data_IF_900480327661
#
_entry.id   IF_900480327661
#
_cell.length_a   1.000
_cell.length_b   1.000
_cell.length_c   1.000
_cell.angle_alpha   90.00
_cell.angle_beta   90.00
_cell.angle_gamma   90.00
#
_symmetry.space_group_name_H-M   'P 1'
#
loop_
_entity.id
_entity.type
_entity.pdbx_description
1 polymer ?
#
# COMPACT_ATOMS: atom_id res chain seq x y z
N UNK A 1 17.73 -49.79 -24.73
CA UNK A 1 19.02 -48.94 -23.26
C UNK A 1 19.03 -47.62 -23.62
N UNK A 2 19.20 -47.11 -25.10
CA UNK A 2 19.50 -45.53 -25.52
C UNK A 2 17.87 -44.66 -24.78
N UNK A 3 17.05 -44.75 -24.84
CA UNK A 3 15.60 -44.22 -24.44
C UNK A 3 15.97 -43.80 -23.13
N UNK A 4 16.31 -44.48 -22.16
CA UNK A 4 16.52 -44.19 -20.53
C UNK A 4 17.67 -43.44 -20.86
N UNK A 5 18.57 -43.51 -20.81
CA UNK A 5 20.07 -42.66 -21.33
C UNK A 5 19.38 -41.11 -21.31
N UNK A 6 18.68 -40.79 -21.96
CA UNK A 6 18.03 -39.46 -22.29
C UNK A 6 17.13 -39.03 -21.64
N UNK A 7 16.39 -39.85 -21.22
CA UNK A 7 15.03 -39.44 -20.08
C UNK A 7 16.30 -38.87 -18.59
N UNK A 8 17.43 -39.97 -18.34
CA UNK A 8 17.82 -39.18 -16.92
C UNK A 8 19.05 -37.93 -17.57
N UNK A 9 19.21 -37.75 -18.16
CA UNK A 9 19.46 -36.24 -19.18
C UNK A 9 18.61 -35.53 -19.01
N UNK A 10 17.50 -35.60 -19.27
CA UNK A 10 16.48 -35.04 -19.46
C UNK A 10 16.07 -34.89 -17.54
N UNK A 11 15.78 -35.58 -16.65
CA UNK A 11 15.53 -35.27 -15.39
C UNK A 11 16.94 -34.49 -14.92
N UNK A 12 18.08 -35.04 -15.44
CA UNK A 12 19.58 -34.26 -14.94
C UNK A 12 19.16 -32.68 -15.21
N UNK A 13 18.34 -32.52 -16.35
CA UNK A 13 18.88 -31.42 -16.49
C UNK A 13 17.65 -30.52 -16.20
N UNK A 14 16.45 -30.93 -16.11
CA UNK A 14 15.34 -30.57 -15.21
C UNK A 14 15.51 -30.18 -13.37
N UNK A 15 15.74 -31.08 -13.23
CA UNK A 15 16.58 -31.18 -11.21
C UNK A 15 17.89 -29.85 -11.42
N UNK A 16 18.69 -29.66 -12.49
CA UNK A 16 19.76 -28.74 -12.68
C UNK A 16 19.17 -27.29 -12.71
N UNK A 17 18.28 -27.07 -13.47
CA UNK A 17 17.62 -26.11 -13.61
C UNK A 17 16.75 -25.75 -12.41
N UNK A 18 16.12 -27.00 -11.51
CA UNK A 18 15.05 -26.45 -10.43
C UNK A 18 15.98 -25.98 -9.07
N UNK A 19 17.69 -26.87 -9.20
CA UNK A 19 18.30 -26.22 -8.19
C UNK A 19 18.92 -25.32 -8.40
N UNK A 20 19.36 -24.68 -9.61
CA UNK A 20 19.80 -23.32 -10.13
C UNK A 20 18.45 -21.99 -9.82
N UNK A 21 17.07 -22.53 -10.14
CA UNK A 21 15.89 -21.78 -9.79
C UNK A 21 15.89 -21.71 -7.88
N UNK A 22 16.30 -22.55 -7.50
CA UNK A 22 15.97 -22.29 -6.05
C UNK A 22 17.35 -22.04 -5.40
N UNK A 23 18.42 -22.16 -5.57
CA UNK A 23 19.57 -21.52 -5.27
C UNK A 23 20.45 -20.70 -5.70
N UNK A 24 19.78 -19.66 -6.38
CA UNK A 24 20.22 -18.75 -7.57
C UNK A 24 19.22 -17.46 -6.96
N UNK A 25 19.03 -17.29 -6.14
CA UNK A 25 17.72 -16.04 -5.66
C UNK A 25 18.41 -14.61 -7.03
N UNK A 26 19.44 -14.40 -7.29
CA UNK A 26 20.33 -13.59 -8.02
C UNK A 26 19.68 -13.82 -9.51
N UNK A 27 19.44 -15.04 -10.04
CA UNK A 27 19.07 -15.31 -11.53
C UNK A 27 17.64 -14.98 -11.39
N UNK A 28 16.94 -14.93 -10.67
CA UNK A 28 15.68 -14.85 -10.52
C UNK A 28 15.49 -13.11 -10.63
N UNK A 29 15.74 -12.75 -10.08
CA UNK A 29 15.60 -11.24 -9.60
C UNK A 29 16.70 -10.46 -11.18
N UNK A 30 17.59 -11.06 -11.53
CA UNK A 30 18.19 -10.26 -12.76
C UNK A 30 17.23 -10.49 -14.17
N UNK A 31 16.41 -12.18 -14.09
CA UNK A 31 15.20 -11.91 -15.00
C UNK A 31 13.87 -11.17 -14.62
N UNK A 32 13.70 -10.91 -13.50
CA UNK A 32 12.56 -10.23 -13.15
C UNK A 32 12.95 -8.33 -13.65
N UNK A 33 14.04 -8.25 -13.48
CA UNK A 33 14.82 -6.78 -13.88
C UNK A 33 14.54 -6.38 -15.22
N UNK A 34 14.87 -7.56 -16.00
CA UNK A 34 15.42 -7.48 -17.21
C UNK A 34 13.85 -7.26 -17.89
N UNK A 35 12.77 -8.19 -17.59
CA UNK A 35 11.40 -8.59 -17.71
C UNK A 35 10.82 -6.89 -17.46
N UNK A 36 11.12 -5.82 -16.87
CA UNK A 36 10.76 -4.68 -16.39
C UNK A 36 11.13 -3.96 -16.54
N UNK A 37 12.66 -3.82 -17.00
CA UNK A 37 13.31 -2.75 -17.11
C UNK A 37 13.35 -2.83 -18.60
N UNK A 38 13.71 -3.52 -19.52
CA UNK A 38 13.56 -3.51 -21.11
C UNK A 38 12.37 -2.91 -21.47
N UNK A 39 13.64 -2.01 -23.11
CA UNK A 39 12.59 -1.06 -23.83
C UNK A 39 11.38 -1.65 -24.43
N UNK A 40 10.79 -2.48 -24.14
CA UNK A 40 9.39 -3.25 -24.72
C UNK A 40 8.61 -3.40 -23.74
N UNK A 41 8.92 -2.98 -22.08
CA UNK A 41 8.54 -3.29 -21.01
C UNK A 41 7.37 -1.76 -20.97
N UNK A 42 5.78 -2.31 -20.15
CA UNK A 42 5.17 -1.00 -19.67
C UNK A 42 5.71 -0.23 -18.81
N UNK A 43 6.95 -0.46 -18.43
CA UNK A 43 7.29 0.28 -17.08
C UNK A 43 7.95 1.67 -17.43
N UNK A 44 8.33 2.10 -18.37
CA UNK A 44 8.44 3.64 -18.89
C UNK A 44 7.51 4.39 -18.74
N UNK A 45 5.90 3.79 -19.26
CA UNK A 45 4.47 4.60 -19.16
C UNK A 45 4.28 4.67 -17.51
N UNK A 46 5.22 3.78 -16.72
CA UNK A 46 4.46 4.60 -15.21
C UNK A 46 5.27 4.81 -14.64
N UNK A 47 6.59 5.31 -14.88
CA UNK A 47 7.65 6.24 -14.65
C UNK A 47 7.69 7.34 -15.62
N UNK A 48 6.93 7.36 -16.35
CA UNK A 48 6.78 9.31 -17.56
C UNK A 48 6.44 9.93 -16.12
N UNK A 49 6.72 11.10 -16.61
CA UNK A 49 7.13 12.32 -16.10
C UNK A 49 5.19 12.77 -15.96
N UNK A 50 4.69 13.15 -15.31
CA UNK A 50 3.62 14.20 -14.63
C UNK A 50 3.39 15.31 -14.30
N UNK A 51 2.54 16.57 -14.95
CA UNK A 51 1.61 17.53 -14.01
C UNK A 51 0.48 17.00 -13.27
N UNK A 52 0.20 17.27 -12.13
CA UNK A 52 -0.81 17.04 -11.44
C UNK A 52 -2.01 17.92 -12.17
N UNK A 53 -3.28 17.70 -12.67
CA UNK A 53 -4.45 18.73 -13.55
C UNK A 53 -4.55 19.34 -12.33
N UNK A 54 -5.38 20.62 -13.04
CA UNK A 54 -5.97 21.18 -12.33
C UNK A 54 -7.17 20.73 -11.35
N UNK A 55 -7.87 19.42 -11.67
CA UNK A 55 -8.59 18.45 -10.71
C UNK A 55 -8.06 18.04 -9.61
N UNK A 56 -7.09 17.29 -9.72
CA UNK A 56 -6.35 16.37 -9.23
C UNK A 56 -5.65 17.60 -8.13
N UNK A 57 -5.38 19.08 -8.11
CA UNK A 57 -5.04 19.69 -7.39
C UNK A 57 -6.34 20.22 -6.65
N UNK A 58 -7.15 20.42 -7.18
CA UNK A 58 -8.47 20.52 -6.17
C UNK A 58 -8.90 19.48 -5.34
N UNK A 59 -8.74 18.61 -5.82
CA UNK A 59 -8.95 17.71 -5.15
C UNK A 59 -7.88 17.35 -3.87
N UNK A 60 -6.62 17.42 -3.54
CA UNK A 60 -5.69 17.43 -3.05
C UNK A 60 -5.84 18.35 -1.92
N UNK A 61 -6.36 19.94 -2.20
CA UNK A 61 -6.33 21.01 -1.40
C UNK A 61 -8.05 20.99 -0.93
N UNK A 62 -9.14 19.64 -0.63
CA UNK A 62 -10.28 19.99 -0.62
C UNK A 62 -11.15 20.76 -1.27
N UNK A 63 -10.82 21.16 -2.05
CA UNK A 63 -11.37 22.58 -3.05
C UNK A 63 -12.35 21.84 -4.07
N UNK A 64 -13.52 22.65 -4.61
CA UNK A 64 -14.64 22.01 -5.62
C UNK A 64 -14.12 22.93 -6.84
N UNK A 65 -13.78 21.77 -7.68
CA UNK A 65 -13.22 22.49 -9.06
C UNK A 65 -14.31 23.35 -9.87
N UNK A 66 -13.74 24.62 -10.32
CA UNK A 66 -14.48 25.54 -10.58
C UNK A 66 -14.78 26.04 -11.58
N UNK A 67 -15.31 24.89 -12.56
CA UNK A 67 -15.51 24.40 -13.53
C UNK A 67 -16.21 23.76 -13.94
N UNK A 68 -17.63 23.49 -13.86
CA UNK A 68 -18.90 23.41 -14.56
C UNK A 68 -19.91 23.55 -13.72
N UNK A 69 -21.14 24.29 -14.15
CA UNK A 69 -22.38 24.22 -13.53
C UNK A 69 -22.54 25.38 -12.24
N UNK A 70 -23.08 26.28 -12.74
CA UNK A 70 -23.57 27.23 -12.37
C UNK A 70 -24.63 26.69 -12.40
N UNK A 71 -25.28 26.56 -11.41
CA UNK A 71 -27.03 26.06 -10.99
C UNK A 71 -27.00 25.73 -9.26
N UNK A 72 -27.72 26.88 -9.06
CA UNK A 72 -27.86 26.71 -7.20
C UNK A 72 -28.27 25.25 -6.88
N UNK A 73 -27.71 25.06 -6.52
CA UNK A 73 -27.01 23.82 -5.57
C UNK A 73 -26.77 24.46 -4.28
N UNK A 74 -27.74 24.04 -3.42
CA UNK A 74 -27.28 24.64 -2.10
C UNK A 74 -26.23 23.36 -1.78
N UNK A 75 -24.97 24.52 -1.06
CA UNK A 75 -23.92 23.47 -0.51
C UNK A 75 -25.06 22.62 0.59
N UNK A 76 -25.26 21.90 0.28
CA UNK A 76 -25.50 20.55 1.40
C UNK A 76 -24.32 20.54 1.85
N UNK A 77 -23.75 20.83 3.65
CA UNK A 77 -22.86 20.69 4.37
C UNK A 77 -22.61 19.03 3.98
N UNK A 78 -21.86 18.28 3.42
CA UNK A 78 -21.75 17.11 3.66
C UNK A 78 -20.44 17.16 5.00
N UNK A 79 -21.28 15.72 6.10
CA UNK A 79 -20.28 15.41 6.56
C UNK A 79 -18.43 15.32 6.56
N UNK A 80 -17.26 15.67 6.83
CA UNK A 80 -16.12 15.30 6.57
C UNK A 80 -15.82 13.58 6.40
N UNK A 81 -15.08 13.34 5.39
CA UNK A 81 -14.30 11.69 5.80
C UNK A 81 -14.17 12.16 7.60
N UNK A 82 -14.64 10.84 8.24
CA UNK A 82 -14.13 10.36 9.61
C UNK A 82 -12.67 9.87 9.36
N UNK A 83 -11.86 11.13 10.51
CA UNK A 83 -10.83 10.71 10.76
C UNK A 83 -10.31 9.13 11.82
N UNK A 84 -10.53 8.06 11.22
CA UNK A 84 -10.73 6.91 11.64
C UNK A 84 -9.17 5.99 10.52
N UNK A 85 -8.56 5.77 11.13
CA UNK A 85 -7.91 4.57 10.34
C UNK A 85 -8.01 2.84 10.36
N UNK A 86 -7.73 2.19 9.08
CA UNK A 86 -8.17 0.85 9.67
C UNK A 86 -6.70 0.73 8.41
N UNK A 87 -5.94 -0.44 8.68
CA UNK A 87 -5.66 -1.64 8.38
C UNK A 87 -5.89 -3.29 8.22
N UNK A 88 -5.06 -3.61 7.36
CA UNK A 88 -5.49 -5.57 7.68
C UNK A 88 -4.33 -5.91 7.27
N UNK A 89 -4.00 -7.07 8.38
CA UNK A 89 -3.00 -8.06 8.51
C UNK A 89 -3.18 -9.35 8.77
N UNK A 90 -2.53 -10.22 8.60
CA UNK A 90 -2.50 -11.71 8.77
C UNK A 90 -3.53 -12.71 8.50
N UNK A 91 -3.65 -12.30 7.26
CA UNK A 91 -4.97 -12.82 6.80
C UNK A 91 -4.52 -14.35 6.75
N UNK A 92 -3.21 -14.74 6.56
CA UNK A 92 -3.38 -16.31 6.28
C UNK A 92 -2.30 -16.69 7.72
N UNK A 93 -1.84 -17.71 7.69
CA UNK A 93 -1.45 -18.16 8.68
C UNK A 93 0.54 -18.54 8.50
N UNK A 94 0.98 -17.81 9.03
CA UNK A 94 2.77 -17.85 8.84
C UNK A 94 3.06 -19.20 9.17
N UNK A 95 2.69 -19.75 10.21
CA UNK A 95 3.18 -20.76 10.65
C UNK A 95 3.07 -22.59 9.22
N UNK A 96 2.18 -22.03 8.82
CA UNK A 96 1.70 -22.96 7.19
C UNK A 96 2.42 -21.96 5.94
N UNK A 97 1.70 -21.05 5.80
CA UNK A 97 2.43 -19.90 4.50
C UNK A 97 3.40 -18.90 5.04
N UNK A 98 4.57 -19.74 5.00
CA UNK A 98 6.09 -18.37 5.27
C UNK A 98 5.91 -17.36 4.75
N UNK A 99 5.53 -17.46 3.31
CA UNK A 99 5.42 -15.87 2.60
C UNK A 99 4.44 -15.02 2.87
N UNK A 100 3.34 -15.49 4.26
CA UNK A 100 2.60 -14.50 4.36
C UNK A 100 3.52 -13.51 5.51
N UNK A 101 4.11 -13.64 5.92
CA UNK A 101 5.10 -12.63 6.77
C UNK A 101 4.57 -12.58 8.53
N UNK A 102 5.20 -12.19 8.90
CA UNK A 102 4.85 -11.47 10.16
C UNK A 102 4.73 -10.28 10.74
N UNK A 103 3.79 -9.94 11.73
CA UNK A 103 4.02 -8.33 11.96
C UNK A 103 5.26 -7.65 12.32
N UNK A 104 5.67 -7.33 11.80
CA UNK A 104 6.83 -6.92 12.40
C UNK A 104 7.35 -5.11 12.53
N UNK A 105 8.74 -4.91 12.15
CA UNK A 105 9.27 -3.88 12.35
C UNK A 105 8.52 -2.52 11.57
N UNK A 106 8.61 -3.38 10.09
CA UNK A 106 7.83 -2.42 8.96
C UNK A 106 6.42 -2.48 8.90
N UNK A 107 5.97 -3.19 9.65
CA UNK A 107 4.24 -3.03 9.96
C UNK A 107 4.17 -2.35 10.80
N UNK A 108 4.80 -2.00 12.09
CA UNK A 108 4.77 -1.27 13.42
C UNK A 108 5.35 0.32 12.97
N UNK A 109 6.12 0.13 11.76
CA UNK A 109 6.31 1.61 10.91
C UNK A 109 4.99 2.02 10.39
N UNK A 110 4.30 1.77 10.07
CA UNK A 110 3.45 1.84 8.50
C UNK A 110 2.05 2.19 10.11
N UNK A 111 1.68 1.51 10.88
CA UNK A 111 0.79 2.01 11.94
C UNK A 111 0.98 3.64 12.31
N UNK A 112 2.57 3.33 13.33
CA UNK A 112 3.49 4.19 13.94
C UNK A 112 2.69 5.80 12.78
N UNK A 113 3.34 5.41 11.73
CA UNK A 113 2.76 6.67 10.84
C UNK A 113 1.38 7.30 10.74
N UNK A 114 0.54 6.40 10.68
CA UNK A 114 -0.71 6.85 11.13
C UNK A 114 -0.88 7.71 12.24
N UNK A 115 -0.77 6.58 13.44
CA UNK A 115 -0.83 7.53 14.37
C UNK A 115 -0.43 8.65 14.65
N UNK A 116 1.07 9.26 14.36
CA UNK A 116 2.02 10.26 14.20
C UNK A 116 1.19 11.69 13.79
N UNK A 117 1.25 10.94 12.04
CA UNK A 117 0.83 12.60 10.85
C UNK A 117 -0.64 12.39 10.90
N UNK A 118 -1.75 11.69 11.16
CA UNK A 118 -3.41 11.84 10.98
C UNK A 118 -3.49 12.35 12.22
N UNK A 119 -3.38 11.46 13.43
CA UNK A 119 -3.92 11.69 14.57
C UNK A 119 -5.02 11.49 14.85
N UNK A 120 -5.66 9.90 14.16
CA UNK A 120 -6.66 9.93 14.50
C UNK A 120 -7.29 9.64 15.51
N UNK A 121 -9.12 9.37 15.19
CA UNK A 121 -9.94 9.58 16.31
C UNK A 121 -10.08 7.93 16.84
N UNK A 122 -9.30 7.04 16.00
CA UNK A 122 -9.36 5.54 15.97
C UNK A 122 -8.68 4.93 15.14
N UNK A 123 -7.55 4.12 15.51
CA UNK A 123 -6.74 2.98 14.67
C UNK A 123 -7.49 1.41 14.98
N UNK A 124 -8.19 0.71 13.64
CA UNK A 124 -8.48 -0.24 13.90
C UNK A 124 -7.43 -1.23 12.64
N UNK A 125 -6.95 -2.33 13.43
CA UNK A 125 -6.31 -3.19 12.96
C UNK A 125 -7.29 -4.58 12.66
N UNK A 126 -7.58 -4.93 11.83
CA UNK A 126 -8.53 -6.14 11.52
C UNK A 126 -7.05 -7.08 11.11
N UNK A 127 -7.91 -8.62 11.60
CA UNK A 127 -6.87 -9.16 11.54
C UNK A 127 -6.85 -10.90 11.71
N UNK A 128 -6.56 -12.00 11.16
CA UNK A 128 -6.45 -13.05 11.93
C UNK A 128 -5.54 -13.95 12.36
N UNK A 129 -4.29 -13.81 12.20
CA UNK A 129 -3.01 -14.08 12.84
C UNK A 129 -2.36 -13.20 13.25
N UNK A 130 -1.55 -13.13 14.32
CA UNK A 130 -0.55 -11.70 15.09
C UNK A 130 0.19 -12.10 15.69
N UNK A 131 0.15 -13.59 16.56
CA UNK A 131 0.55 -13.73 17.88
C UNK A 131 2.31 -14.17 17.25
N UNK A 132 3.59 -14.04 17.88
CA UNK A 132 4.80 -14.50 17.77
C UNK A 132 5.45 -15.48 18.61
N UNK A 133 5.87 -16.54 18.62
CA UNK A 133 5.76 -17.42 17.58
C UNK A 133 4.27 -17.44 17.00
N UNK A 134 4.64 -17.85 15.58
CA UNK A 134 3.11 -18.08 14.71
C UNK A 134 2.78 -19.49 15.38
N UNK A 135 0.99 -19.53 15.94
CA UNK A 135 0.62 -20.22 16.23
C UNK A 135 -0.14 -21.05 15.51
N UNK A 136 -0.88 -21.91 15.69
CA UNK A 136 -1.70 -22.77 14.58
C UNK A 136 -3.08 -22.54 14.80
N UNK A 137 -3.31 -21.86 16.50
CA UNK A 137 -4.74 -21.24 16.81
C UNK A 137 -5.01 -20.29 16.60
N UNK A 138 -5.88 -19.67 15.77
CA UNK A 138 -6.38 -18.00 14.94
C UNK A 138 -6.55 -17.71 16.18
N UNK A 139 -6.67 -17.76 17.21
CA UNK A 139 -7.24 -17.00 18.55
C UNK A 139 -6.14 -16.63 19.49
N UNK A 140 -5.03 -17.15 18.79
CA UNK A 140 -3.54 -17.18 20.05
C UNK A 140 -3.39 -15.84 20.53
N UNK A 141 -2.80 -15.33 21.51
CA UNK A 141 -3.19 -13.63 21.96
C UNK A 141 -2.22 -13.18 21.26
N UNK A 142 -2.19 -12.00 20.35
CA UNK A 142 -1.54 -11.38 19.43
C UNK A 142 -1.04 -10.35 20.07
N UNK A 143 -0.45 -10.43 21.66
CA UNK A 143 -0.04 -9.47 22.70
C UNK A 143 1.53 -10.07 22.42
N UNK A 144 1.29 -11.21 22.46
CA UNK A 144 2.76 -12.09 22.05
C UNK A 144 4.00 -11.76 21.20
N UNK A 145 3.06 -11.01 20.15
CA UNK A 145 4.19 -10.22 19.48
C UNK A 145 4.88 -9.12 20.06
N UNK A 146 6.01 -8.34 19.96
CA UNK A 146 6.35 -7.29 20.50
C UNK A 146 6.01 -6.07 20.24
N UNK A 147 5.27 -6.23 18.82
CA UNK A 147 5.23 -4.57 18.08
C UNK A 147 3.86 -4.59 18.17
N UNK A 148 2.61 -5.58 18.18
CA UNK A 148 1.45 -5.19 18.59
C UNK A 148 1.59 -4.94 20.01
N UNK A 149 2.25 -5.96 20.94
CA UNK A 149 1.83 -5.25 22.23
C UNK A 149 3.00 -3.72 22.43
N UNK A 150 3.52 -3.32 21.57
CA UNK A 150 3.92 -1.80 21.60
C UNK A 150 2.71 -0.75 21.33
N UNK A 151 2.36 -1.58 20.58
CA UNK A 151 0.78 -0.53 19.63
C UNK A 151 -0.57 -0.61 20.42
N UNK A 152 -0.58 -1.39 21.39
CA UNK A 152 -1.84 -1.77 22.22
C UNK A 152 -2.77 -0.72 22.65
N UNK A 153 -1.99 0.10 23.03
CA UNK A 153 -2.74 1.22 23.66
C UNK A 153 -3.18 2.34 22.84
N UNK A 154 -2.67 2.30 21.35
CA UNK A 154 -3.58 3.34 20.39
C UNK A 154 -4.09 2.60 19.20
N UNK A 155 -4.06 1.45 19.31
CA UNK A 155 -4.67 0.58 18.05
C UNK A 155 -6.03 -0.50 19.07
N UNK A 156 -7.38 -0.47 18.62
CA UNK A 156 -8.24 -1.42 18.27
C UNK A 156 -7.83 -3.02 17.75
N UNK A 157 -8.10 -3.78 17.93
CA UNK A 157 -7.62 -4.95 17.69
C UNK A 157 -9.26 -5.40 16.64
N UNK A 158 -8.70 -5.64 15.37
CA UNK A 158 -10.61 -6.24 15.42
C UNK A 158 -10.35 -7.72 14.80
N UNK A 159 -10.88 -8.78 15.66
CA UNK A 159 -10.37 -10.41 14.85
C UNK A 159 -11.26 -10.79 14.02
N UNK A 160 -11.07 -11.14 12.66
CA UNK A 160 -11.66 -12.32 11.69
C UNK A 160 -11.46 -13.26 11.74
N UNK A 161 -12.26 -14.51 12.16
CA UNK A 161 -11.89 -15.70 11.96
C UNK A 161 -11.34 -16.24 10.01
N UNK A 162 -10.45 -17.33 10.25
CA UNK A 162 -10.16 -18.10 8.98
C UNK A 162 -10.89 -18.01 8.21
N UNK A 163 -11.06 -17.53 6.77
CA UNK A 163 -11.95 -17.92 5.41
C UNK A 163 -11.54 -19.24 5.11
N UNK A 164 -12.96 -20.28 5.01
CA UNK A 164 -12.48 -21.54 4.43
C UNK A 164 -12.38 -21.30 3.07
N UNK A 165 -12.37 -19.98 2.39
CA UNK A 165 -12.48 -20.00 0.63
C UNK A 165 -10.80 -20.06 0.54
N UNK A 166 -10.13 -21.16 0.03
CA UNK A 166 -8.95 -21.23 -0.36
C UNK A 166 -8.53 -19.73 -1.48
N UNK A 167 -9.30 -19.16 -2.24
CA UNK A 167 -8.95 -19.06 -3.63
C UNK A 167 -8.57 -16.94 -2.72
N UNK A 168 -6.98 -16.84 -3.28
CA UNK A 168 -6.70 -15.76 -3.43
C UNK A 168 -7.27 -14.61 -2.06
N UNK A 169 -6.21 -14.43 -0.76
CA UNK A 169 -6.58 -13.79 0.11
C UNK A 169 -6.15 -12.30 -0.05
N UNK A 170 -5.57 -11.95 -0.98
CA UNK A 170 -5.34 -10.36 -1.60
C UNK A 170 -6.86 -9.53 -1.70
N UNK A 171 -7.58 -10.65 -2.31
CA UNK A 171 -9.00 -10.53 -2.55
C UNK A 171 -10.18 -10.61 -0.96
N UNK A 172 -9.68 -11.28 -0.29
CA UNK A 172 -10.33 -11.18 1.28
C UNK A 172 -9.82 -10.08 1.67
N UNK A 173 -8.40 -9.65 1.85
CA UNK A 173 -8.29 -7.91 2.14
C UNK A 173 -8.81 -6.79 1.48
N UNK A 174 -9.13 -7.19 0.15
CA UNK A 174 -9.67 -6.29 -0.32
C UNK A 174 -11.20 -6.07 -0.63
N UNK A 175 -11.83 -7.25 -0.60
CA UNK A 175 -13.18 -6.59 0.32
C UNK A 175 -13.50 -6.19 1.65
N UNK A 176 -11.99 -7.03 2.64
CA UNK A 176 -12.48 -5.99 3.97
C UNK A 176 -12.28 -5.35 4.15
N UNK A 177 -10.96 -4.36 3.77
CA UNK A 177 -10.86 -2.63 3.30
C UNK A 177 -12.19 -2.16 2.65
N UNK A 178 -13.01 -2.98 1.63
CA UNK A 178 -14.21 -2.22 1.87
C UNK A 178 -15.23 -2.00 2.13
N UNK A 179 -15.22 -3.14 3.18
CA UNK A 179 -16.29 -3.54 4.04
C UNK A 179 -16.42 -2.18 5.57
N UNK A 180 -15.13 -2.17 5.61
CA UNK A 180 -14.45 -1.22 6.80
C UNK A 180 -15.21 0.22 6.32
N UNK A 181 -15.07 0.51 5.36
CA UNK A 181 -14.90 2.09 4.58
C UNK A 181 -16.27 2.14 4.71
N UNK A 182 -16.58 1.18 4.60
CA UNK A 182 -18.44 0.98 3.99
C UNK A 182 -19.33 1.19 5.64
N UNK A 183 -18.48 0.95 6.34
CA UNK A 183 -18.91 0.53 7.97
C UNK A 183 -18.90 2.40 8.50
N UNK A 184 -17.50 2.35 8.37
CA UNK A 184 -16.94 2.91 9.71
C UNK A 184 -16.55 4.71 8.57
N UNK A 185 -16.22 4.45 7.30
CA UNK A 185 -16.05 5.19 6.64
C UNK A 185 -14.21 5.53 6.94
N UNK A 186 -13.59 6.34 6.85
CA UNK A 186 -12.21 6.84 7.27
C UNK A 186 -10.89 6.84 6.28
N UNK A 187 -10.06 6.22 6.59
CA UNK A 187 -8.80 6.34 6.02
C UNK A 187 -8.39 4.81 6.08
N UNK A 188 -8.31 3.64 5.19
CA UNK A 188 -7.46 2.72 4.82
C UNK A 188 -5.89 3.09 4.52
N UNK A 189 -5.17 2.03 4.87
CA UNK A 189 -3.66 2.40 4.68
C UNK A 189 -3.57 0.83 4.39
N UNK A 190 -2.95 0.47 3.13
CA UNK A 190 -1.94 -0.98 3.43
C UNK A 190 -0.97 -0.96 4.73
N UNK A 191 -0.46 -2.25 4.86
CA UNK A 191 0.53 -2.33 5.99
C UNK A 191 1.88 -1.94 5.69
N UNK A 192 2.09 -1.65 4.20
CA UNK A 192 3.34 -1.03 4.08
C UNK A 192 2.83 -0.09 3.42
N UNK A 193 2.04 1.07 3.62
CA UNK A 193 1.74 2.53 3.62
C UNK A 193 1.65 3.36 4.71
N UNK A 194 3.15 4.34 4.70
CA UNK A 194 3.19 5.19 5.23
C UNK A 194 2.48 6.62 5.13
N UNK A 195 1.54 6.86 6.18
CA UNK A 195 1.37 8.54 6.30
C UNK A 195 2.48 9.42 6.20
N UNK A 196 2.33 10.26 5.85
CA UNK A 196 3.98 11.52 6.00
C UNK A 196 3.36 12.26 6.50
N UNK A 197 2.10 12.76 5.97
CA UNK A 197 1.60 14.45 6.48
C UNK A 197 -0.18 14.06 6.83
N UNK A 198 -0.73 15.22 7.34
CA UNK A 198 -1.92 14.89 7.92
C UNK A 198 -3.02 14.84 6.29
N UNK A 199 -4.08 14.56 6.85
CA UNK A 199 -5.25 14.34 5.47
C UNK A 199 -5.99 15.42 5.50
N UNK A 200 -6.31 16.34 6.90
CA UNK A 200 -7.04 17.49 6.98
C UNK A 200 -7.82 17.86 5.46
N UNK A 201 -7.56 18.00 4.78
CA UNK A 201 -7.59 19.11 3.16
C UNK A 201 -8.53 17.69 2.02
N UNK A 202 -7.75 16.67 2.12
CA UNK A 202 -8.79 16.11 1.58
C UNK A 202 -9.77 15.01 2.63
N UNK A 203 -9.96 14.65 3.85
CA UNK A 203 -11.17 14.82 4.20
C UNK A 203 -12.15 15.60 4.59
N UNK A 204 -11.91 16.54 3.74
CA UNK A 204 -12.67 17.75 4.21
C UNK A 204 -13.63 18.44 2.61
N UNK A 205 -13.22 17.52 1.81
CA UNK A 205 -13.95 17.12 0.31
C UNK A 205 -14.81 17.67 -0.18
N UNK A 206 -15.47 18.55 -0.55
CA UNK A 206 -16.95 19.11 -0.89
C UNK A 206 -17.79 17.10 -1.56
N UNK A 207 -18.70 17.32 -1.49
CA UNK A 207 -19.79 16.39 -2.33
C UNK A 207 -19.87 16.99 -3.61
N UNK A 208 -19.95 16.04 -4.74
CA UNK A 208 -20.62 14.93 -4.48
C UNK A 208 -19.29 13.84 -4.47
N UNK A 209 -18.16 13.67 -3.77
CA UNK A 209 -17.22 12.99 -4.09
C UNK A 209 -16.86 12.53 -2.23
N UNK A 210 -17.47 11.32 -2.71
CA UNK A 210 -17.49 10.24 -1.18
C UNK A 210 -16.03 9.35 -1.12
N UNK A 211 -15.37 9.38 -2.31
CA UNK A 211 -14.41 8.62 -2.48
C UNK A 211 -12.82 9.39 -2.67
N UNK A 212 -11.96 9.17 -2.11
CA UNK A 212 -10.03 9.56 -2.54
C UNK A 212 -9.67 8.49 -2.98
N UNK A 213 -9.08 8.48 -4.51
CA UNK A 213 -8.08 7.50 -4.83
C UNK A 213 -6.94 8.11 -5.24
N UNK A 214 -5.67 7.98 -5.25
CA UNK A 214 -4.82 7.82 -5.99
C UNK A 214 -4.53 6.89 -7.32
N UNK A 215 -4.03 8.07 -8.39
CA UNK A 215 -3.25 7.36 -9.26
C UNK A 215 -1.76 6.47 -9.09
N UNK A 216 -1.96 4.86 -9.76
CA UNK A 216 -0.15 4.44 -9.18
C UNK A 216 0.73 4.71 -9.93
N UNK A 217 0.54 6.32 -11.28
CA UNK A 217 1.76 6.00 -11.63
C UNK A 217 1.53 7.04 -12.78
N UNK A 218 2.79 7.35 -13.31
CA UNK A 218 2.82 8.73 -14.15
C UNK A 218 1.40 8.86 -15.88
N UNK A 219 1.37 7.27 -15.82
CA UNK A 219 0.55 7.10 -17.26
C UNK A 219 -1.11 7.02 -16.56
N UNK A 220 -1.69 7.36 -15.16
CA UNK A 220 -2.66 7.23 -14.83
C UNK A 220 -3.80 6.26 -14.75
N UNK A 221 -3.57 4.76 -15.28
CA UNK A 221 -3.65 3.40 -15.92
C UNK A 221 -4.90 3.11 -14.74
N UNK A 222 -4.75 3.30 -13.56
CA UNK A 222 -5.58 2.51 -12.49
C UNK A 222 -5.29 3.75 -11.09
N UNK A 223 -5.84 3.44 -10.51
CA UNK A 223 -6.37 4.29 -9.05
C UNK A 223 -6.50 3.24 -8.06
N UNK A 224 -5.06 3.14 -7.24
CA UNK A 224 -4.83 2.02 -6.56
C UNK A 224 -5.41 1.73 -5.24
N UNK A 225 -5.74 0.45 -4.73
CA UNK A 225 -5.97 0.66 -3.61
C UNK A 225 -5.62 0.30 -1.91
N UNK A 226 -4.27 0.83 -2.24
CA UNK A 226 -3.78 0.76 -0.97
C UNK A 226 -3.70 1.54 -0.12
N UNK A 227 -4.73 2.66 -0.58
CA UNK A 227 -4.72 4.34 0.33
C UNK A 227 -6.17 4.45 -0.65
N UNK A 228 -7.03 4.47 0.48
CA UNK A 228 -8.31 4.83 0.18
C UNK A 228 -9.00 5.80 1.39
N UNK A 229 -9.67 6.99 0.92
CA UNK A 229 -10.59 7.60 1.90
C UNK A 229 -11.88 7.62 1.41
N UNK A 230 -13.29 7.27 2.26
CA UNK A 230 -13.86 7.60 2.17
C UNK A 230 -15.13 8.04 3.01
N UNK A 231 -16.39 8.32 2.76
CA UNK A 231 -17.62 8.56 3.51
C UNK A 231 -18.10 7.17 4.05
N UNK A 232 -18.79 6.94 5.43
CA UNK A 232 -19.64 5.54 5.24
C UNK A 232 -20.48 5.66 4.44
N UNK A 233 -21.10 4.40 3.86
CA UNK A 233 -22.42 4.35 2.76
C UNK A 233 -21.70 4.73 1.65
N UNK A 234 -20.50 4.75 1.07
CA UNK A 234 -19.96 5.51 -0.30
C UNK A 234 -20.91 4.59 -1.27
N UNK A 235 -21.41 5.08 -2.31
CA UNK A 235 -22.68 4.04 -3.35
C UNK A 235 -21.09 3.95 -4.36
N UNK A 236 -19.85 4.63 -4.65
CA UNK A 236 -18.82 3.79 -5.09
C UNK A 236 -18.38 2.77 -4.34
N UNK A 237 -18.10 2.48 -3.35
CA UNK A 237 -17.45 1.79 -2.32
C UNK A 237 -18.37 0.89 -2.88
N UNK A 238 -19.70 0.92 -2.89
CA UNK A 238 -20.36 -0.49 -2.73
C UNK A 238 -21.16 -0.83 -4.32
N UNK A 239 -20.83 -0.51 -4.87
CA UNK A 239 -20.64 -0.99 -6.46
C UNK A 239 -19.40 -1.13 -6.64
N UNK A 240 -17.76 -0.90 -6.15
CA UNK A 240 -16.58 -1.69 -6.05
C UNK A 240 -16.94 -3.13 -5.05
N UNK A 241 -17.29 -3.52 -4.28
CA UNK A 241 -17.38 -4.07 -3.28
C UNK A 241 -18.66 -5.03 -3.92
N UNK A 242 -19.44 -5.26 -5.06
CA UNK A 242 -20.59 -5.44 -5.95
C UNK A 242 -19.77 -6.73 -6.30
N UNK A 243 -18.74 -6.11 -7.23
CA UNK A 243 -18.33 -6.45 -8.61
C UNK A 243 -17.33 -7.55 -8.09
N UNK A 244 -16.75 -7.97 -7.08
CA UNK A 244 -16.12 -9.10 -6.20
C UNK A 244 -17.37 -10.43 -6.24
N UNK A 245 -18.28 -10.08 -6.50
CA UNK A 245 -19.44 -10.94 -6.11
C UNK A 245 -19.81 -11.68 -7.63
N UNK A 246 -19.32 -13.04 -7.12
CA UNK A 246 -19.86 -14.40 -8.86
C UNK A 246 -18.83 -13.94 -9.72
N UNK A 247 -17.39 -13.39 -9.15
CA UNK A 247 -16.31 -13.18 -9.83
C UNK A 247 -15.41 -14.34 -10.40
N UNK A 248 -15.00 -15.04 -11.07
CA UNK A 248 -13.48 -15.89 -11.56
C UNK A 248 -12.13 -15.32 -10.84
N UNK A 249 -11.93 -14.82 -9.66
CA UNK A 249 -10.97 -14.31 -9.22
C UNK A 249 -9.89 -14.83 -9.58
N UNK A 250 -9.37 -16.14 -10.20
CA UNK A 250 -8.52 -16.67 -10.28
C UNK A 250 -7.05 -16.94 -11.53
N UNK A 251 -7.60 -15.65 -11.96
CA UNK A 251 -6.65 -15.30 -13.16
C UNK A 251 -6.40 -13.48 -13.14
N UNK A 252 -7.07 -13.18 -11.96
CA UNK A 252 -6.80 -11.61 -11.87
C UNK A 252 -6.16 -10.69 -10.42
N UNK A 253 -5.13 -10.83 -10.49
CA UNK A 253 -4.09 -10.33 -9.17
C UNK A 253 -4.63 -8.66 -8.83
N UNK A 254 -4.55 -7.86 -9.96
CA UNK A 254 -4.35 -6.25 -10.09
C UNK A 254 -5.54 -5.81 -10.53
N UNK A 255 -6.50 -6.24 -11.26
CA UNK A 255 -7.53 -5.82 -12.24
C UNK A 255 -8.74 -4.94 -11.06
N UNK A 256 -9.10 -5.36 -10.11
CA UNK A 256 -9.73 -5.16 -9.00
C UNK A 256 -9.28 -4.47 -7.72
N UNK A 257 -7.97 -4.30 -7.55
CA UNK A 257 -7.53 -3.53 -7.00
C UNK A 257 -7.37 -2.32 -7.51
N UNK A 258 -6.55 -1.96 -8.57
CA UNK A 258 -5.70 -0.62 -9.42
C UNK A 258 -6.53 -0.08 -11.02
N UNK A 259 -7.22 -1.16 -11.68
CA UNK A 259 -7.62 -1.14 -12.84
C UNK A 259 -9.35 -1.09 -12.82
N UNK A 260 -10.15 -1.56 -12.54
CA UNK A 260 -11.63 -1.74 -12.06
C UNK A 260 -12.21 -0.63 -11.31
N UNK A 261 -10.72 0.67 -10.04
CA UNK A 261 -11.76 1.24 -9.82
C UNK A 261 -11.46 2.73 -10.64
N UNK A 262 -10.59 2.71 -11.47
CA UNK A 262 -10.12 3.48 -12.66
C UNK A 262 -11.36 3.55 -13.51
N UNK A 263 -11.96 2.48 -14.16
CA UNK A 263 -12.82 2.54 -15.16
C UNK A 263 -14.51 2.65 -14.09
N UNK A 264 -14.56 2.14 -13.32
CA UNK A 264 -15.59 2.90 -12.58
C UNK A 264 -15.88 4.45 -12.15
N UNK A 265 -14.80 4.79 -11.53
CA UNK A 265 -14.48 6.78 -11.83
C UNK A 265 -14.26 6.39 -13.10
N UNK A 266 -14.26 6.53 -13.84
CA UNK A 266 -14.58 7.10 -15.32
C UNK A 266 -16.04 7.10 -15.81
N UNK A 267 -16.79 6.07 -15.26
CA UNK A 267 -17.81 5.86 -15.22
C UNK A 267 -19.04 6.57 -14.75
N UNK A 268 -18.48 7.11 -13.27
CA UNK A 268 -19.01 8.07 -12.04
C UNK A 268 -18.00 8.73 -11.73
N UNK A 269 -17.48 9.78 -12.60
CA UNK A 269 -16.77 10.76 -12.36
C UNK A 269 -16.95 11.84 -11.16
N UNK A 270 -18.04 11.99 -10.50
CA UNK A 270 -18.36 13.17 -9.41
C UNK A 270 -18.45 11.88 -8.38
N UNK A 271 -18.19 10.88 -8.08
CA UNK A 271 -17.97 10.14 -6.77
C UNK A 271 -16.86 9.91 -6.22
N UNK A 272 -15.90 9.80 -7.25
CA UNK A 272 -13.93 10.00 -6.55
C UNK A 272 -13.54 11.47 -6.92
N UNK A 273 -12.78 11.46 -6.08
CA UNK A 273 -11.56 12.72 -6.11
C UNK A 273 -10.57 12.06 -6.43
N UNK A 274 -10.12 12.13 -7.66
CA UNK A 274 -8.80 11.35 -8.12
C UNK A 274 -7.97 12.22 -7.41
N UNK A 275 -6.50 11.60 -6.77
CA UNK A 275 -5.39 12.16 -6.58
C UNK A 275 -4.49 11.99 -7.92
N UNK A 276 -2.89 12.91 -7.81
CA UNK A 276 -2.18 12.52 -9.11
C UNK A 276 -0.97 11.16 -7.96
N UNK A 277 -0.56 10.70 -9.03
CA UNK A 277 0.45 9.64 -8.28
C UNK A 277 1.48 10.32 -7.22
N UNK A 278 1.74 11.38 -6.81
CA UNK A 278 2.63 12.34 -6.12
C UNK A 278 2.17 12.18 -4.99
N UNK A 279 0.82 12.22 -4.39
CA UNK A 279 0.30 12.18 -3.57
C UNK A 279 0.28 11.04 -2.50
N UNK A 280 0.27 9.92 -3.61
CA UNK A 280 0.02 8.82 -2.38
C UNK A 280 0.97 7.49 -2.89
N UNK A 281 1.60 7.51 -4.48
CA UNK A 281 2.10 5.93 -4.85
C UNK A 281 3.47 6.75 -5.55
N UNK A 282 3.97 7.51 -5.74
CA UNK A 282 5.04 8.48 -6.21
C UNK A 282 6.22 8.21 -5.01
N UNK A 283 7.50 7.70 -4.82
CA UNK A 283 7.87 6.88 -5.94
C UNK A 283 7.05 5.75 -5.73
N UNK A 284 7.24 5.10 -7.61
CA UNK A 284 6.07 3.47 -7.52
C UNK A 284 7.05 2.51 -7.44
N UNK A 285 6.03 1.09 -7.76
CA UNK A 285 6.75 0.12 -7.68
C UNK A 285 7.89 -0.31 -8.63
N UNK A 286 8.20 0.17 -9.19
CA UNK A 286 9.10 0.40 -10.26
C UNK A 286 10.65 -0.22 -9.65
N UNK A 287 11.15 -1.39 -10.37
CA UNK A 287 12.80 -1.26 -9.94
C UNK A 287 13.56 -0.05 -9.69
N UNK A 288 13.78 1.03 -10.60
CA UNK A 288 14.66 2.02 -10.72
C UNK A 288 13.71 2.99 -9.39
N UNK A 289 12.32 3.18 -9.05
CA UNK A 289 11.76 3.99 -8.05
C UNK A 289 12.28 3.56 -6.63
N UNK A 290 12.17 2.21 -6.32
CA UNK A 290 12.69 1.31 -5.35
C UNK A 290 14.71 1.56 -5.26
N UNK A 291 14.89 1.42 -6.10
CA UNK A 291 16.61 1.31 -5.99
C UNK A 291 16.81 2.64 -5.31
N UNK A 292 16.04 4.07 -6.04
CA UNK A 292 16.18 5.42 -5.65
C UNK A 292 16.10 5.81 -4.42
N UNK A 293 14.66 5.16 -3.97
CA UNK A 293 14.37 5.37 -2.55
C UNK A 293 15.18 4.93 -1.71
N UNK A 294 16.37 3.82 -1.33
CA UNK A 294 16.81 2.87 -1.01
C UNK A 294 18.32 2.99 -0.92
N UNK A 295 18.85 3.66 -2.05
CA UNK A 295 20.43 4.51 -2.60
C UNK A 295 20.74 4.47 -1.04
N UNK A 296 22.00 4.01 -1.07
CA UNK A 296 22.76 5.09 -0.03
C UNK A 296 23.37 6.19 -0.22
N UNK A 297 23.06 7.21 0.68
CA UNK A 297 23.37 8.34 0.36
C UNK A 297 24.62 8.75 1.19
N UNK A 298 25.63 10.00 0.10
CA UNK A 298 26.64 10.63 0.87
C UNK A 298 25.48 11.43 2.05
N UNK A 299 27.20 12.56 2.55
CA UNK A 299 26.22 13.05 3.81
C UNK A 299 26.01 14.44 2.94
N UNK A 300 25.85 14.95 2.28
CA UNK A 300 25.68 16.04 1.01
C UNK A 300 24.30 15.67 1.02
N UNK A 301 24.31 14.39 0.26
CA UNK A 301 22.66 14.53 -0.61
C UNK A 301 21.78 14.21 0.85
N UNK A 302 22.30 13.32 2.07
CA UNK A 302 21.52 13.20 3.14
C UNK A 302 21.00 14.70 3.79
N UNK A 303 22.03 15.48 3.80
CA UNK A 303 21.41 16.73 4.45
C UNK A 303 20.61 17.42 3.45
N UNK A 304 20.63 17.24 2.36
CA UNK A 304 20.15 18.22 1.25
C UNK A 304 17.90 16.78 1.59
N UNK A 305 18.54 15.55 1.74
CA UNK A 305 17.12 15.37 1.64
C UNK A 305 16.25 15.36 3.25
N UNK A 306 17.18 15.58 3.99
CA UNK A 306 16.94 15.94 5.58
C UNK A 306 16.20 17.61 5.19
N UNK A 307 16.41 18.50 4.86
CA UNK A 307 15.62 19.55 4.61
C UNK A 307 14.75 19.71 3.64
N UNK A 308 14.66 18.83 2.67
CA UNK A 308 13.34 18.75 2.06
C UNK A 308 12.31 18.17 2.66
N UNK A 309 12.80 16.78 3.60
CA UNK A 309 11.73 16.67 4.30
C UNK A 309 11.06 17.39 5.23
N UNK A 310 12.09 18.27 6.62
CA UNK A 310 11.60 19.34 6.61
C UNK A 310 10.84 20.35 6.22
N UNK A 311 11.20 20.83 5.22
CA UNK A 311 10.61 21.94 4.39
C UNK A 311 8.91 21.47 3.66
N UNK A 312 9.31 20.18 3.83
CA UNK A 312 7.45 19.55 3.23
C UNK A 312 6.51 19.43 4.12
N UNK A 313 6.81 19.30 5.08
CA UNK A 313 6.30 18.94 6.08
C UNK A 313 6.34 17.47 6.67
N UNK A 314 7.24 16.73 6.28
CA UNK A 314 8.00 15.56 6.63
C UNK A 314 7.92 14.49 5.17
N UNK A 315 7.26 14.88 4.39
CA UNK A 315 7.69 14.33 3.11
C UNK A 315 8.77 14.53 1.59
N UNK A 316 8.65 13.74 1.15
CA UNK A 316 9.78 14.61 -0.07
C UNK A 316 9.82 15.24 -0.63
N UNK A 317 8.38 15.68 -0.85
CA UNK A 317 7.31 16.33 -1.93
C UNK A 317 6.23 17.58 -1.03
N UNK A 318 6.30 18.46 -2.09
CA UNK A 318 5.04 19.24 -1.58
C UNK A 318 3.92 18.29 -1.53
N UNK A 319 3.39 17.69 -2.73
CA UNK A 319 2.22 17.03 -2.86
C UNK A 319 1.72 16.45 -2.53
N UNK A 320 3.09 15.40 -1.39
CA UNK A 320 3.28 14.04 -1.16
C UNK A 320 2.57 13.48 0.74
N UNK A 321 1.36 13.08 -0.03
CA UNK A 321 0.84 12.93 1.28
C UNK A 321 0.87 11.11 2.05
N UNK A 322 1.35 10.57 1.44
CA UNK A 322 1.58 9.40 2.09
C UNK A 322 2.72 8.60 1.59
N UNK A 323 3.13 7.59 1.59
CA UNK A 323 4.41 6.57 0.78
C UNK A 323 3.95 4.90 0.73
N UNK A 324 4.32 4.51 -0.04
CA UNK A 324 3.56 2.90 -0.60
C UNK A 324 5.25 2.35 -0.73
N UNK A 325 5.36 1.47 0.56
CA UNK A 325 6.87 0.69 0.32
C UNK A 325 6.88 -0.31 -0.78
N UNK A 326 5.86 -0.70 -1.20
CA UNK A 326 5.39 -1.84 -2.00
C UNK A 326 6.77 -3.21 -1.78
N UNK A 327 6.23 -3.52 -0.58
CA UNK A 327 7.31 -4.71 0.09
C UNK A 327 7.44 -5.63 -0.99
N UNK A 328 6.13 -6.40 -1.74
CA UNK A 328 6.31 -7.39 -2.63
C UNK A 328 7.44 -7.08 -3.46
N UNK A 329 7.81 -6.03 -4.40
CA UNK A 329 9.20 -5.37 -4.62
C UNK A 329 10.17 -4.78 -3.70
N UNK A 330 10.27 -4.42 -2.52
CA UNK A 330 11.38 -3.76 -2.34
C UNK A 330 12.00 -5.11 -0.74
N UNK A 331 10.28 -6.16 -0.39
CA UNK A 331 11.03 -7.00 0.31
C UNK A 331 12.91 -7.21 0.97
N UNK A 332 12.75 -8.35 -0.37
CA UNK A 332 13.85 -8.97 -0.61
C UNK A 332 15.31 -8.49 -0.62
N UNK A 333 15.24 -6.95 -1.46
CA UNK A 333 16.69 -6.37 -1.69
C UNK A 333 16.89 -5.10 -0.31
N UNK A 334 15.77 -4.81 0.26
CA UNK A 334 15.91 -4.01 1.19
C UNK A 334 14.88 -3.79 2.73
N UNK A 335 13.25 -4.19 2.83
CA UNK A 335 13.32 -4.36 3.61
C UNK A 335 13.06 -5.43 5.12
N UNK A 336 13.76 -6.26 4.92
CA UNK A 336 13.51 -8.10 5.02
C UNK A 336 14.27 -7.71 6.41
N UNK A 337 15.56 -7.03 6.34
CA UNK A 337 16.60 -6.64 7.07
C UNK A 337 16.62 -5.69 8.32
N UNK A 338 14.97 -4.42 7.93
CA UNK A 338 15.02 -3.56 8.64
C UNK A 338 14.97 -3.10 10.12
N UNK A 339 15.58 -3.00 10.76
CA UNK A 339 15.37 -2.64 12.69
C UNK A 339 15.69 -1.43 12.43
N UNK A 340 15.67 -0.91 13.75
CA UNK A 340 15.69 0.69 14.44
C UNK A 340 17.03 1.20 14.02
N UNK A 341 18.08 0.09 14.41
CA UNK A 341 19.86 0.84 14.02
C UNK A 341 19.77 0.66 13.02
N UNK A 342 19.17 -0.26 11.65
CA UNK A 342 19.40 0.58 9.94
C UNK A 342 18.57 1.81 9.94
N UNK A 343 17.83 2.05 10.37
CA UNK A 343 17.05 3.21 10.01
C UNK A 343 17.51 4.09 10.50
N UNK A 344 18.05 4.34 11.93
CA UNK A 344 18.46 5.24 12.46
C UNK A 344 19.99 5.24 11.91
N UNK A 345 21.13 4.42 11.51
CA UNK A 345 22.46 4.57 11.30
C UNK A 345 22.46 4.47 9.98
N UNK A 346 21.73 4.19 8.77
CA UNK A 346 21.52 3.99 7.39
C UNK A 346 21.36 5.25 6.80
N UNK A 347 21.70 6.31 6.27
CA UNK A 347 20.93 7.36 5.39
C UNK A 347 20.38 6.83 3.80
N UNK A 348 19.64 6.74 3.36
CA UNK A 348 18.64 6.43 2.28
C UNK A 348 17.26 7.13 2.38
N UNK A 349 16.88 7.74 1.47
CA UNK A 349 15.59 8.55 1.36
C UNK A 349 14.35 7.68 2.44
N UNK A 350 14.23 6.37 2.29
CA UNK A 350 13.15 5.76 3.15
C UNK A 350 13.22 5.61 4.91
N UNK A 351 14.42 5.20 4.95
CA UNK A 351 14.97 5.38 5.90
C UNK A 351 15.05 7.01 6.81
N UNK A 352 15.62 8.17 5.62
CA UNK A 352 15.50 9.58 6.68
C UNK A 352 13.85 9.74 7.01
N UNK A 353 12.79 9.35 6.08
CA UNK A 353 11.47 9.65 6.42
C UNK A 353 10.53 8.87 7.61
N UNK A 354 11.33 7.44 7.89
CA UNK A 354 10.80 6.86 9.04
C UNK A 354 11.67 6.84 10.22
N UNK A 355 12.30 7.88 10.11
CA UNK A 355 13.46 8.47 11.59
C UNK A 355 12.31 8.93 12.95
N UNK A 356 11.74 9.62 11.96
CA UNK A 356 10.50 10.26 12.82
C UNK A 356 9.22 9.80 13.19
N UNK A 357 9.22 8.41 12.96
CA UNK A 357 7.69 7.69 13.61
C UNK A 357 8.53 6.76 15.08
N UNK A 358 10.00 6.49 15.17
CA UNK A 358 10.68 6.04 15.99
C UNK A 358 10.54 6.44 17.00
N UNK A 359 9.96 5.69 18.18
CA UNK A 359 9.74 5.86 19.59
C UNK A 359 11.61 6.12 19.88
N UNK A 360 11.92 6.67 21.21
CA UNK A 360 12.94 7.62 21.62
C UNK A 360 14.03 6.10 22.56
N UNK A 361 12.92 5.05 22.40
CA UNK A 361 13.43 3.51 23.54
C UNK A 361 13.98 2.16 22.42
N UNK A 362 13.66 2.84 21.26
CA UNK A 362 14.01 2.01 20.05
C UNK A 362 15.34 2.23 19.72
#
# INVERSE_FOLDING_TARGET
MIVSRNAYRLIAIVYGCIVIYISAPYLYRFGDHVRQTNPFSGQKWIEQAFVPTEAELACLNGQSSSSSYEHHHHKTESEPIPNVVHFNYGLKNPLYHPGAGHFDFLSYLAVRSAIVSLKPDAVYLHYTYLSEPPSPDPNADPLTNPWIRRLSKDITLIHHPPSSSSDHYAHVSDTLRLKALLKEGGVYLDIDAFALRPFDQILSNPSPHDVILGAEGGNRWGLCNAVIAARPNSTFLTRWLESYNNTDLSKEWNYHSVILPKELAEEHPSEVCALAPDAFFWPTWTWRHIDWMHERLDKEKAKYWQGEIERHGGSLFTNQLAYHAWSQMAWDRYLRELTPEVVKGRDTRFNLLMRRFLEDDL
#
